data_IF_837164724064
#
_entry.id   IF_837164724064
#
_cell.length_a   1.000
_cell.length_b   1.000
_cell.length_c   1.000
_cell.angle_alpha   90.00
_cell.angle_beta   90.00
_cell.angle_gamma   90.00
#
_symmetry.space_group_name_H-M   'P 1'
#
loop_
_entity.id
_entity.type
_entity.pdbx_description
1 polymer ?
#
# COMPACT_ATOMS: atom_id res chain seq x y z
N UNK A 1 21.95 -19.33 30.86
CA UNK A 1 21.36 -18.34 30.68
C UNK A 1 21.72 -17.17 29.95
N UNK A 2 21.63 -16.96 28.69
CA UNK A 2 22.29 -15.65 27.83
C UNK A 2 21.84 -14.17 28.77
N UNK A 3 22.23 -13.75 29.64
CA UNK A 3 21.56 -12.55 30.01
C UNK A 3 20.98 -11.53 28.80
N UNK A 4 20.45 -11.05 28.04
CA UNK A 4 19.96 -9.94 26.85
C UNK A 4 19.88 -9.11 27.22
N UNK A 5 21.10 -8.24 26.70
CA UNK A 5 21.04 -6.63 27.47
C UNK A 5 19.93 -5.71 26.40
N UNK A 6 18.94 -5.88 26.73
CA UNK A 6 18.17 -4.25 26.09
C UNK A 6 18.12 -3.15 26.94
N UNK A 7 18.39 -1.96 25.66
CA UNK A 7 18.87 -0.88 26.21
C UNK A 7 17.35 0.48 25.96
N UNK A 8 17.27 1.66 26.34
CA UNK A 8 15.95 2.12 25.49
C UNK A 8 15.93 2.86 24.57
N UNK A 9 17.10 2.43 23.56
CA UNK A 9 16.62 2.28 22.19
C UNK A 9 16.39 1.28 21.45
N UNK A 10 16.49 0.64 22.16
CA UNK A 10 15.95 -1.29 21.18
C UNK A 10 14.33 -1.11 21.74
N UNK A 11 13.77 -0.17 22.57
CA UNK A 11 11.84 0.09 23.22
C UNK A 11 11.26 0.06 21.55
N UNK A 12 11.72 0.94 20.96
CA UNK A 12 10.64 1.27 19.35
C UNK A 12 10.71 0.34 18.66
N UNK A 13 11.86 -0.62 18.24
CA UNK A 13 11.96 -1.92 17.36
C UNK A 13 11.39 -3.29 18.17
N UNK A 14 11.73 -3.17 19.61
CA UNK A 14 10.30 -4.24 20.65
C UNK A 14 9.30 -3.94 20.29
N UNK A 15 8.65 -2.96 20.37
CA UNK A 15 7.06 -2.89 20.18
C UNK A 15 6.44 -3.50 18.71
N UNK A 16 7.78 -2.73 17.84
CA UNK A 16 7.23 -3.30 16.53
C UNK A 16 7.60 -4.96 16.24
N UNK A 17 8.30 -5.73 16.31
CA UNK A 17 8.12 -7.03 16.27
C UNK A 17 9.08 -7.51 17.41
N UNK A 18 9.32 -7.50 18.55
CA UNK A 18 9.88 -8.21 19.25
C UNK A 18 9.19 -9.40 19.75
N UNK A 19 10.60 -10.43 19.88
CA UNK A 19 9.98 -11.68 20.20
C UNK A 19 9.26 -11.45 21.55
N UNK A 20 9.06 -12.98 22.38
CA UNK A 20 8.65 -12.87 23.57
C UNK A 20 9.63 -12.58 24.74
N UNK A 21 11.05 -12.92 24.53
CA UNK A 21 12.27 -12.90 25.34
C UNK A 21 12.83 -11.52 25.40
N UNK A 22 12.95 -11.13 24.23
CA UNK A 22 13.02 -9.40 23.87
C UNK A 22 12.20 -8.51 24.83
N UNK A 23 10.49 -8.90 25.13
CA UNK A 23 9.65 -7.98 25.57
C UNK A 23 9.54 -8.03 27.06
N UNK A 24 10.21 -9.61 27.52
CA UNK A 24 10.58 -9.93 28.44
C UNK A 24 11.82 -8.74 29.56
N UNK A 25 12.90 -9.11 28.38
CA UNK A 25 14.29 -7.95 28.85
C UNK A 25 13.93 -6.79 28.47
N UNK A 26 12.37 -6.03 27.97
CA UNK A 26 12.52 -4.55 28.01
C UNK A 26 11.45 -4.43 29.30
N UNK A 27 10.68 -5.22 29.62
CA UNK A 27 10.15 -5.58 31.36
C UNK A 27 10.97 -5.19 32.04
N UNK A 28 12.22 -6.20 32.22
CA UNK A 28 12.96 -6.29 33.30
C UNK A 28 14.07 -5.22 33.36
N UNK A 29 14.10 -4.27 31.93
CA UNK A 29 14.88 -3.13 32.02
C UNK A 29 13.85 -1.71 32.51
N UNK A 30 13.01 -1.73 32.22
CA UNK A 30 11.66 -0.69 32.61
C UNK A 30 11.65 -0.76 34.32
N UNK A 31 11.67 -2.30 34.70
CA UNK A 31 11.71 -1.96 36.20
C UNK A 31 12.81 -1.01 36.97
N UNK A 32 14.28 -0.24 36.06
CA UNK A 32 15.15 0.60 36.63
C UNK A 32 15.03 1.82 36.03
N UNK A 33 14.31 1.92 34.47
CA UNK A 33 14.74 3.07 34.17
C UNK A 33 12.69 4.17 33.63
N UNK A 34 12.57 4.74 34.16
CA UNK A 34 11.36 5.40 34.77
C UNK A 34 10.55 5.69 32.89
N UNK A 35 11.35 6.23 32.04
CA UNK A 35 11.00 6.26 30.73
C UNK A 35 10.78 5.19 30.19
N UNK A 36 11.44 4.19 29.94
CA UNK A 36 10.76 2.97 29.81
C UNK A 36 9.62 2.16 30.54
N UNK A 37 9.60 2.50 31.48
CA UNK A 37 8.18 2.08 32.61
C UNK A 37 6.83 2.84 32.04
N UNK A 38 6.99 4.46 31.85
CA UNK A 38 5.56 4.49 31.27
C UNK A 38 5.66 4.03 30.30
N UNK A 39 6.35 4.08 29.11
CA UNK A 39 6.17 3.40 28.01
C UNK A 39 5.29 2.27 27.86
N UNK A 40 5.75 1.35 28.73
CA UNK A 40 5.84 -0.25 28.67
C UNK A 40 4.38 -0.09 29.20
N UNK A 41 3.72 1.08 29.99
CA UNK A 41 3.04 0.71 30.88
C UNK A 41 1.62 1.41 29.97
N UNK A 42 2.07 2.36 29.36
CA UNK A 42 1.04 3.15 28.00
C UNK A 42 0.92 1.64 26.76
N UNK A 43 1.70 1.25 26.69
CA UNK A 43 1.41 -0.02 26.03
C UNK A 43 0.38 -1.14 25.76
N UNK A 44 1.24 -1.46 27.17
CA UNK A 44 0.14 -2.47 27.90
C UNK A 44 -1.23 -1.82 28.21
N UNK A 45 -1.52 -0.58 28.54
CA UNK A 45 -2.85 0.32 28.49
C UNK A 45 -3.51 -0.17 27.17
N UNK A 46 -3.04 0.45 25.96
CA UNK A 46 -3.39 0.50 24.73
C UNK A 46 -3.76 -1.49 24.39
N UNK A 47 -3.05 -2.08 24.88
CA UNK A 47 -2.83 -3.43 24.04
C UNK A 47 -4.47 -4.25 25.13
N UNK A 48 -4.73 -3.72 26.13
CA UNK A 48 -5.87 -3.98 26.89
C UNK A 48 -7.09 -3.78 25.75
N UNK A 49 -7.22 -2.43 26.19
CA UNK A 49 -8.24 -1.68 25.42
C UNK A 49 -8.41 -2.10 23.85
N UNK A 50 -7.59 -2.62 23.11
CA UNK A 50 -7.41 -2.83 21.89
C UNK A 50 -8.22 -4.65 22.15
N UNK A 51 -8.05 -5.42 23.34
CA UNK A 51 -8.53 -6.58 23.67
C UNK A 51 -10.11 -6.06 23.21
N UNK A 52 -10.72 -5.41 24.20
CA UNK A 52 -12.20 -5.31 24.58
C UNK A 52 -12.74 -4.54 23.32
N UNK A 53 -11.75 -4.42 22.03
CA UNK A 53 -12.46 -3.76 20.75
C UNK A 53 -12.70 -4.83 19.93
N UNK A 54 -11.96 -6.22 20.42
CA UNK A 54 -11.99 -7.38 19.55
C UNK A 54 -13.61 -8.07 19.70
N UNK A 55 -14.62 -7.75 18.81
CA UNK A 55 -15.30 -8.30 18.26
C UNK A 55 -15.52 -9.18 17.43
N UNK A 56 -14.42 -9.65 17.31
CA UNK A 56 -14.95 -11.18 16.84
C UNK A 56 -15.17 -12.41 16.89
N UNK A 57 -15.86 -12.78 16.04
CA UNK A 57 -16.38 -14.41 16.48
C UNK A 57 -15.53 -14.90 15.80
N UNK A 58 -15.05 -16.36 16.53
CA UNK A 58 -13.90 -17.21 16.14
C UNK A 58 -15.22 -18.10 15.14
N UNK A 59 -15.48 -17.92 13.75
CA UNK A 59 -16.12 -18.69 13.05
C UNK A 59 -15.03 -19.60 12.26
N UNK A 60 -15.78 -21.07 12.97
CA UNK A 60 -15.23 -22.52 12.81
C UNK A 60 -14.45 -22.62 11.37
N UNK A 61 -15.53 -22.10 10.41
CA UNK A 61 -15.48 -21.59 8.91
C UNK A 61 -15.09 -21.11 8.14
N UNK A 62 -14.08 -19.75 8.96
CA UNK A 62 -13.45 -18.38 8.23
C UNK A 62 -12.15 -19.20 7.31
N UNK A 63 -11.00 -20.03 8.56
CA UNK A 63 -10.02 -20.37 8.01
C UNK A 63 -10.20 -21.41 6.62
N UNK A 64 -10.97 -22.25 6.97
CA UNK A 64 -11.20 -23.41 5.52
C UNK A 64 -11.95 -22.82 4.45
N UNK A 65 -12.43 -21.56 4.63
CA UNK A 65 -13.11 -20.79 3.74
C UNK A 65 -11.83 -19.75 2.44
N UNK A 66 -11.11 -19.34 3.86
CA UNK A 66 -9.45 -18.97 3.04
C UNK A 66 -8.93 -19.51 2.10
N UNK A 67 -8.61 -21.19 2.93
CA UNK A 67 -8.06 -22.06 2.12
C UNK A 67 -8.04 -22.60 1.13
N UNK A 68 -10.03 -22.83 1.08
CA UNK A 68 -10.35 -23.31 -0.29
C UNK A 68 -10.17 -21.92 -1.67
N UNK A 69 -10.30 -20.48 -1.00
CA UNK A 69 -10.05 -19.87 -1.73
C UNK A 69 -8.34 -18.98 -2.19
N UNK A 70 -7.87 -19.48 -1.51
CA UNK A 70 -6.51 -19.46 -2.00
C UNK A 70 -5.97 -20.82 -2.87
N UNK A 71 -6.65 -22.06 -2.84
CA UNK A 71 -6.35 -23.39 -3.43
C UNK A 71 -7.26 -23.09 -4.91
N UNK A 72 -8.13 -22.53 -4.85
CA UNK A 72 -9.47 -22.62 -6.32
C UNK A 72 -8.25 -20.98 -6.93
N UNK A 73 -7.61 -20.16 -6.43
CA UNK A 73 -6.47 -18.82 -7.28
C UNK A 73 -5.25 -19.73 -7.68
N UNK A 74 -5.05 -20.87 -6.84
CA UNK A 74 -3.80 -21.43 -7.13
C UNK A 74 -3.94 -22.13 -8.29
N UNK A 75 -5.15 -22.80 -8.44
CA UNK A 75 -5.58 -23.48 -9.40
C UNK A 75 -5.76 -23.00 -10.37
N UNK A 76 -6.43 -21.65 -10.67
CA UNK A 76 -6.66 -20.88 -11.84
C UNK A 76 -5.34 -20.20 -12.38
N UNK A 77 -4.76 -20.10 -11.70
CA UNK A 77 -3.63 -19.33 -12.33
C UNK A 77 -2.09 -19.86 -11.51
N UNK A 78 -1.77 -21.10 -12.58
CA UNK A 78 -0.64 -22.04 -12.38
C UNK A 78 0.51 -21.19 -12.20
N UNK A 79 0.23 -20.08 -13.21
CA UNK A 79 1.76 -19.17 -13.63
C UNK A 79 2.18 -18.34 -12.68
N UNK A 80 1.72 -17.94 -11.92
CA UNK A 80 1.83 -17.35 -10.25
C UNK A 80 2.21 -18.13 -9.10
N UNK A 81 1.86 -19.50 -9.10
CA UNK A 81 2.41 -20.29 -8.08
C UNK A 81 3.98 -20.77 -8.09
N UNK A 82 4.27 -21.15 -9.62
CA UNK A 82 5.46 -21.51 -10.07
C UNK A 82 6.47 -20.08 -10.44
N UNK A 83 6.11 -18.80 -10.33
CA UNK A 83 7.14 -17.93 -10.36
C UNK A 83 7.65 -17.61 -8.33
N UNK A 84 6.25 -18.29 -7.96
CA UNK A 84 6.98 -18.07 -5.82
C UNK A 84 7.61 -19.70 -5.72
N UNK A 85 7.41 -20.80 -6.49
CA UNK A 85 8.43 -21.73 -5.94
C UNK A 85 9.79 -21.71 -6.64
N UNK A 86 10.04 -21.19 -8.00
CA UNK A 86 11.31 -20.79 -8.27
C UNK A 86 12.25 -20.20 -7.85
N UNK A 87 11.69 -19.48 -6.51
CA UNK A 87 12.81 -19.15 -5.63
C UNK A 87 13.11 -20.05 -4.09
N UNK A 88 12.58 -21.17 -4.02
CA UNK A 88 12.30 -21.81 -3.31
C UNK A 88 13.01 -23.32 -3.82
N UNK A 89 13.59 -23.14 -4.82
CA UNK A 89 14.38 -24.54 -5.20
C UNK A 89 15.72 -24.20 -6.01
N UNK A 90 16.03 -23.50 -5.50
CA UNK A 90 17.61 -23.47 -5.27
C UNK A 90 18.79 -24.41 -3.94
N UNK A 91 18.90 -25.62 -4.06
CA UNK A 91 20.21 -25.91 -3.43
C UNK A 91 21.54 -26.38 -4.04
N UNK A 92 22.60 -25.84 -3.22
CA UNK A 92 23.85 -25.66 -3.17
C UNK A 92 24.18 -26.22 -4.49
N UNK A 93 25.33 -25.10 -5.03
CA UNK A 93 26.01 -25.02 -6.17
C UNK A 93 27.33 -25.68 -5.62
N UNK A 94 27.06 -27.17 -6.00
CA UNK A 94 28.70 -27.93 -5.80
C UNK A 94 29.64 -27.53 -6.85
N UNK A 95 30.83 -27.45 -6.27
CA UNK A 95 32.10 -27.06 -6.96
C UNK A 95 32.88 -28.29 -7.96
N UNK A 96 32.42 -28.17 -8.78
CA UNK A 96 33.65 -28.89 -9.94
C UNK A 96 33.22 -28.39 -11.67
N UNK A 97 34.09 -27.82 -12.32
CA UNK A 97 34.88 -28.04 -13.13
C UNK A 97 35.78 -26.60 -14.13
N UNK A 98 36.76 -26.61 -13.86
CA UNK A 98 37.79 -25.09 -14.24
C UNK A 98 37.46 -24.63 -15.78
N UNK A 99 36.51 -23.67 -16.38
CA UNK A 99 36.31 -24.04 -17.67
C UNK A 99 35.62 -22.26 -17.98
N UNK A 100 35.65 -21.20 -17.11
CA UNK A 100 35.06 -20.13 -17.44
C UNK A 100 35.50 -18.64 -17.02
N UNK A 101 37.23 -18.89 -16.78
CA UNK A 101 37.79 -17.37 -16.58
C UNK A 101 37.34 -16.18 -17.19
N UNK A 102 36.88 -16.38 -18.69
CA UNK A 102 36.70 -15.27 -19.50
C UNK A 102 34.98 -15.00 -19.50
N UNK A 103 34.13 -15.72 -18.56
CA UNK A 103 32.92 -14.75 -18.59
C UNK A 103 32.42 -14.05 -17.57
N UNK A 104 33.29 -14.26 -16.22
CA UNK A 104 33.51 -13.86 -15.01
C UNK A 104 33.80 -12.72 -14.57
N UNK A 105 35.22 -12.05 -16.05
CA UNK A 105 34.97 -10.34 -15.85
C UNK A 105 34.08 -9.41 -16.45
N UNK A 106 33.58 -9.94 -17.41
CA UNK A 106 32.50 -9.03 -18.40
C UNK A 106 31.54 -8.87 -17.27
N UNK A 107 30.92 -9.82 -16.18
CA UNK A 107 29.96 -9.30 -15.71
C UNK A 107 30.30 -9.24 -14.15
N UNK A 108 31.25 -9.33 -13.33
CA UNK A 108 31.93 -8.42 -12.64
C UNK A 108 32.32 -6.88 -13.01
N UNK A 109 32.82 -6.57 -13.97
CA UNK A 109 32.80 -5.00 -14.11
C UNK A 109 31.80 -4.12 -15.09
N UNK A 110 30.98 -5.24 -15.44
CA UNK A 110 29.16 -4.45 -15.72
C UNK A 110 28.69 -4.36 -14.31
N UNK A 111 28.61 -5.62 -13.37
CA UNK A 111 28.15 -5.05 -12.04
C UNK A 111 28.94 -4.46 -11.10
N UNK A 112 30.13 -4.29 -11.26
CA UNK A 112 30.87 -2.78 -10.78
C UNK A 112 30.91 -1.69 -11.33
N UNK A 113 30.12 -1.80 -12.44
CA UNK A 113 29.92 -0.42 -13.15
C UNK A 113 27.93 0.43 -12.75
N UNK A 114 27.57 -1.02 -12.80
CA UNK A 114 26.21 -1.36 -12.01
C UNK A 114 26.16 -0.52 -10.74
N UNK A 115 27.13 -1.07 -9.86
CA UNK A 115 27.52 -0.87 -8.47
C UNK A 115 27.78 0.38 -7.73
N UNK A 116 28.86 1.03 -8.67
CA UNK A 116 29.04 2.45 -8.75
C UNK A 116 28.42 2.99 -9.23
N UNK A 117 27.41 3.11 -10.06
CA UNK A 117 26.77 4.20 -10.27
C UNK A 117 25.29 4.26 -9.44
N UNK A 118 25.31 3.01 -8.51
CA UNK A 118 24.12 3.16 -7.59
C UNK A 118 24.32 4.03 -6.68
N UNK A 119 23.15 5.52 -6.76
CA UNK A 119 23.48 5.94 -5.65
C UNK A 119 23.14 5.10 -4.13
N UNK A 120 24.32 5.45 -3.33
CA UNK A 120 24.24 4.38 -1.95
C UNK A 120 22.75 4.80 -1.28
N UNK A 121 22.02 4.35 -1.57
CA UNK A 121 20.73 4.89 -0.36
C UNK A 121 20.55 3.82 0.40
N UNK A 122 20.99 3.74 1.33
CA UNK A 122 21.39 2.70 2.53
C UNK A 122 19.92 2.79 2.92
N UNK A 123 19.24 1.20 2.49
CA UNK A 123 17.93 1.08 2.55
C UNK A 123 17.73 -0.31 3.54
N UNK A 124 17.95 -0.05 4.73
CA UNK A 124 17.21 -0.68 5.96
C UNK A 124 15.93 -0.74 5.79
N UNK A 125 15.40 -2.15 6.22
CA UNK A 125 14.12 -1.95 6.40
C UNK A 125 13.06 -1.31 6.97
N UNK A 126 13.67 -0.25 7.32
CA UNK A 126 12.49 0.95 7.68
C UNK A 126 11.54 1.86 6.56
N UNK A 127 12.26 1.69 5.46
CA UNK A 127 11.47 2.15 4.18
C UNK A 127 9.68 1.69 3.47
N UNK A 128 9.01 0.98 4.30
CA UNK A 128 8.13 0.37 3.61
C UNK A 128 6.52 1.49 4.25
N UNK A 129 6.97 2.11 5.30
CA UNK A 129 6.17 3.16 5.83
C UNK A 129 6.27 4.48 5.12
N UNK A 130 7.86 4.85 4.55
CA UNK A 130 7.83 6.13 4.05
C UNK A 130 7.37 5.54 2.30
N UNK A 131 7.71 4.30 1.96
CA UNK A 131 7.06 3.87 -0.03
C UNK A 131 5.83 4.14 0.37
N UNK A 132 5.22 3.86 1.35
CA UNK A 132 3.31 3.68 1.61
C UNK A 132 3.16 5.28 1.91
N UNK A 133 3.93 5.97 2.29
CA UNK A 133 3.50 7.66 2.50
C UNK A 133 3.93 8.54 1.10
N UNK A 134 5.09 8.05 0.34
CA UNK A 134 5.22 8.66 -0.88
C UNK A 134 4.16 7.77 -2.19
N UNK A 135 3.87 6.79 -2.21
CA UNK A 135 2.81 6.18 -3.16
C UNK A 135 1.20 6.64 -2.67
N UNK A 136 0.91 7.53 -1.38
CA UNK A 136 -0.01 7.50 -0.87
C UNK A 136 -0.49 9.64 -1.83
N UNK A 137 1.12 9.99 -1.42
CA UNK A 137 1.19 11.42 -1.87
C UNK A 137 1.12 11.63 -3.37
N UNK A 138 1.56 10.57 -4.21
CA UNK A 138 1.58 10.46 -5.36
C UNK A 138 0.26 10.41 -6.24
N UNK A 139 -0.62 9.66 -5.06
CA UNK A 139 -1.77 8.96 -5.32
C UNK A 139 -2.54 10.67 -5.29
N UNK A 140 -2.50 11.39 -4.19
CA UNK A 140 -2.98 12.44 -3.58
C UNK A 140 -2.30 13.73 -4.26
N UNK A 141 -1.23 13.55 -5.51
CA UNK A 141 -1.04 14.44 -6.09
C UNK A 141 -1.62 14.66 -7.64
N UNK A 142 -1.95 13.42 -8.03
CA UNK A 142 -3.15 12.66 -8.96
C UNK A 142 -4.25 13.45 -8.64
N UNK A 143 -4.82 13.39 -7.98
CA UNK A 143 -6.59 13.23 -7.40
C UNK A 143 -6.44 14.87 -7.84
N UNK A 144 -5.48 15.55 -7.26
CA UNK A 144 -5.34 16.91 -7.06
C UNK A 144 -5.75 17.61 -8.73
N UNK A 145 -4.52 16.93 -9.75
CA UNK A 145 -4.65 16.98 -10.74
C UNK A 145 -5.61 17.16 -11.70
N UNK A 146 -6.48 16.02 -11.22
CA UNK A 146 -7.51 15.44 -11.87
C UNK A 146 -8.60 16.84 -11.31
N UNK A 147 -9.12 16.95 -10.20
CA UNK A 147 -9.65 17.60 -9.77
C UNK A 147 -9.58 19.39 -10.58
N UNK A 148 -8.23 19.87 -10.60
CA UNK A 148 -7.95 21.38 -11.90
C UNK A 148 -8.44 20.74 -12.80
N UNK A 149 -8.44 19.88 -13.93
CA UNK A 149 -8.98 19.36 -15.13
C UNK A 149 -10.17 19.17 -15.17
N UNK A 150 -10.88 18.90 -14.04
CA UNK A 150 -12.57 19.07 -14.29
C UNK A 150 -13.13 20.23 -13.90
N UNK A 151 -12.67 20.97 -12.99
CA UNK A 151 -12.97 22.34 -12.81
C UNK A 151 -13.23 23.51 -13.99
N UNK A 152 -11.75 23.17 -14.91
CA UNK A 152 -11.75 23.73 -16.27
C UNK A 152 -12.61 23.52 -16.75
N UNK A 153 -12.90 21.79 -17.20
CA UNK A 153 -13.99 21.37 -18.02
C UNK A 153 -15.33 21.60 -17.75
N UNK A 154 -15.58 21.46 -16.75
CA UNK A 154 -16.62 21.59 -16.10
C UNK A 154 -16.86 23.11 -16.53
N UNK A 155 -16.77 24.30 -16.10
CA UNK A 155 -16.30 25.40 -16.28
C UNK A 155 -17.00 25.74 -17.84
N UNK A 156 -15.93 25.18 -18.74
CA UNK A 156 -16.49 25.44 -20.15
C UNK A 156 -17.75 24.74 -20.80
N UNK A 157 -18.09 23.54 -19.96
CA UNK A 157 -18.82 22.72 -20.16
C UNK A 157 -20.60 23.34 -19.85
N UNK A 158 -20.89 23.96 -18.77
CA UNK A 158 -21.33 24.34 -17.74
C UNK A 158 -22.65 24.93 -18.99
N UNK A 159 -22.32 25.96 -20.07
CA UNK A 159 -23.49 26.57 -21.14
C UNK A 159 -24.25 25.21 -21.55
N UNK A 160 -23.85 24.42 -21.97
CA UNK A 160 -24.16 23.44 -22.59
C UNK A 160 -24.93 22.41 -21.60
N UNK A 161 -25.09 22.27 -20.22
CA UNK A 161 -25.32 21.30 -19.42
C UNK A 161 -26.59 22.29 -19.19
N UNK A 162 -26.53 23.52 -18.60
CA UNK A 162 -27.69 24.26 -18.19
C UNK A 162 -28.63 24.05 -19.15
N UNK A 163 -28.38 24.70 -20.58
CA UNK A 163 -29.71 24.55 -21.49
C UNK A 163 -29.36 23.29 -22.86
N UNK A 164 -29.51 22.23 -22.41
CA UNK A 164 -28.94 21.00 -23.30
C UNK A 164 -30.28 21.41 -24.36
N UNK A 165 -29.16 21.33 -25.53
CA UNK A 165 -29.85 21.73 -26.96
C UNK A 165 -30.05 20.32 -27.71
N UNK A 166 -29.67 19.03 -27.60
CA UNK A 166 -29.86 17.92 -27.70
C UNK A 166 -29.91 16.78 -26.54
N UNK A 167 -31.02 15.53 -26.61
CA UNK A 167 -31.09 14.64 -25.86
C UNK A 167 -29.86 14.00 -25.03
N UNK A 168 -29.28 13.85 -26.25
CA UNK A 168 -27.72 13.34 -26.06
C UNK A 168 -26.93 14.48 -24.64
N UNK A 169 -27.19 15.55 -24.65
CA UNK A 169 -26.22 16.43 -23.76
C UNK A 169 -27.60 16.35 -22.32
N UNK A 170 -28.60 16.14 -22.20
CA UNK A 170 -29.34 16.01 -21.04
C UNK A 170 -28.73 14.50 -20.61
N UNK A 171 -29.08 13.43 -21.33
CA UNK A 171 -28.03 12.02 -21.14
C UNK A 171 -27.05 12.27 -20.01
N UNK A 172 -25.93 13.12 -20.85
CA UNK A 172 -24.75 13.34 -20.36
C UNK A 172 -24.84 14.54 -18.69
N UNK A 173 -25.95 15.33 -19.13
CA UNK A 173 -26.04 15.90 -17.58
C UNK A 173 -26.89 15.36 -16.28
N UNK A 174 -27.47 13.99 -16.68
CA UNK A 174 -27.82 12.97 -15.94
C UNK A 174 -27.01 12.44 -15.26
N UNK A 175 -25.68 11.43 -16.19
CA UNK A 175 -24.78 11.03 -16.36
C UNK A 175 -23.39 11.44 -15.05
N UNK A 176 -23.44 12.94 -15.39
CA UNK A 176 -22.31 13.86 -14.55
C UNK A 176 -22.78 13.82 -13.27
N UNK A 177 -24.13 13.94 -12.69
CA UNK A 177 -25.19 14.49 -11.58
C UNK A 177 -24.70 13.17 -10.50
N UNK A 178 -25.03 11.82 -11.43
CA UNK A 178 -24.59 10.60 -10.58
C UNK A 178 -23.22 10.88 -10.08
N UNK A 179 -22.16 10.13 -11.64
CA UNK A 179 -20.59 10.72 -10.66
C UNK A 179 -20.65 11.67 -9.94
N UNK A 180 -21.23 13.02 -9.50
CA UNK A 180 -21.29 13.54 -8.76
C UNK A 180 -21.29 13.04 -7.24
N UNK A 181 -22.40 12.56 -7.36
CA UNK A 181 -22.77 11.66 -5.90
C UNK A 181 -21.74 10.68 -5.43
N UNK A 182 -21.46 10.15 -6.66
CA UNK A 182 -20.92 8.90 -5.85
C UNK A 182 -19.06 9.41 -5.61
N UNK A 183 -18.84 10.87 -6.68
CA UNK A 183 -17.75 11.13 -5.99
C UNK A 183 -17.64 12.54 -4.64
N UNK A 184 -18.87 12.42 -4.66
CA UNK A 184 -18.98 12.58 -3.08
C UNK A 184 -19.05 11.88 -1.83
N UNK A 185 -19.79 10.56 -2.52
CA UNK A 185 -19.46 9.54 -1.08
C UNK A 185 -18.45 9.45 -0.55
N UNK A 186 -17.92 9.10 -2.07
CA UNK A 186 -16.07 8.58 -2.00
C UNK A 186 -15.38 9.28 -1.63
N UNK A 187 -15.34 10.45 -1.09
CA UNK A 187 -14.66 11.85 -0.80
C UNK A 187 -14.59 11.78 0.82
N UNK A 188 -16.09 11.02 1.37
CA UNK A 188 -16.74 11.21 2.49
C UNK A 188 -15.87 10.24 3.09
N UNK A 189 -16.48 8.75 2.70
CA UNK A 189 -15.24 7.69 2.68
C UNK A 189 -13.60 7.86 3.33
N UNK A 190 -13.60 8.58 1.99
CA UNK A 190 -11.77 8.57 2.40
C UNK A 190 -11.17 9.23 3.18
N UNK A 191 -12.04 10.56 3.52
CA UNK A 191 -11.68 11.15 4.98
C UNK A 191 -11.71 10.60 6.33
N UNK A 192 -12.82 9.53 6.07
CA UNK A 192 -13.09 8.64 7.49
C UNK A 192 -11.96 7.79 7.88
N UNK A 193 -11.49 7.04 6.35
CA UNK A 193 -10.27 6.46 6.26
C UNK A 193 -9.06 6.48 4.89
N UNK A 194 -8.22 7.56 5.35
CA UNK A 194 -7.26 8.57 4.19
C UNK A 194 -6.06 7.27 4.24
N UNK A 195 -5.85 6.34 4.73
CA UNK A 195 -5.12 5.16 4.27
C UNK A 195 -5.61 3.74 3.70
N UNK A 196 -6.64 4.22 3.42
CA UNK A 196 -7.57 2.90 2.74
C UNK A 196 -7.12 3.46 0.88
N UNK A 197 -6.27 2.49 0.45
CA UNK A 197 -5.67 2.55 -1.20
C UNK A 197 -6.95 2.39 -2.26
N UNK A 198 -8.45 1.20 -1.45
CA UNK A 198 -9.17 0.80 -2.63
C UNK A 198 -9.86 2.21 -3.10
N UNK A 199 -10.30 2.63 -1.58
CA UNK A 199 -11.30 3.98 -1.76
C UNK A 199 -10.35 5.22 -2.90
N UNK A 200 -9.04 4.79 -2.56
CA UNK A 200 -8.61 6.05 -3.22
C UNK A 200 -8.46 5.77 -5.24
N UNK A 201 -8.04 4.68 -5.37
CA UNK A 201 -8.54 4.23 -6.38
C UNK A 201 -9.87 4.08 -7.26
N UNK A 202 -10.74 3.38 -6.41
CA UNK A 202 -12.20 4.38 -7.15
C UNK A 202 -12.64 5.68 -7.25
N UNK A 203 -11.87 6.00 -5.96
CA UNK A 203 -12.25 7.93 -6.23
C UNK A 203 -11.36 8.37 -7.41
N UNK A 204 -10.69 7.84 -7.90
CA UNK A 204 -9.43 7.86 -9.04
C UNK A 204 -10.15 7.55 -10.23
N UNK A 205 -10.66 6.60 -10.77
CA UNK A 205 -11.35 6.62 -11.56
C UNK A 205 -12.78 6.86 -11.74
N UNK A 206 -13.67 7.11 -11.10
CA UNK A 206 -14.76 8.28 -10.88
C UNK A 206 -14.15 9.92 -11.49
N UNK A 207 -12.47 9.99 -11.04
CA UNK A 207 -12.61 11.35 -11.70
C UNK A 207 -12.46 11.63 -13.07
N UNK A 208 -11.47 9.93 -13.76
CA UNK A 208 -11.17 9.92 -15.14
C UNK A 208 -12.82 9.83 -15.28
N UNK A 209 -13.27 9.29 -15.34
CA UNK A 209 -14.82 9.04 -15.82
C UNK A 209 -15.57 10.19 -15.75
N UNK A 210 -15.61 11.07 -15.12
CA UNK A 210 -15.99 12.42 -15.04
C UNK A 210 -15.55 13.19 -16.02
N UNK A 211 -14.34 13.78 -15.81
CA UNK A 211 -13.20 14.34 -16.82
C UNK A 211 -13.52 13.63 -18.59
N UNK A 212 -13.81 12.61 -18.79
CA UNK A 212 -14.25 11.79 -20.38
C UNK A 212 -15.19 12.49 -20.46
N UNK A 213 -16.53 12.13 -19.52
CA UNK A 213 -18.17 12.36 -19.79
C UNK A 213 -17.77 14.22 -20.33
N UNK A 214 -16.66 15.02 -19.47
CA UNK A 214 -17.50 16.60 -19.98
C UNK A 214 -16.29 16.56 -21.33
N UNK A 215 -15.19 16.19 -21.63
CA UNK A 215 -14.65 16.38 -22.63
C UNK A 215 -15.72 15.71 -24.10
N UNK A 216 -16.15 14.91 -23.75
CA UNK A 216 -17.20 14.06 -24.66
C UNK A 216 -18.28 15.34 -25.27
N UNK A 217 -18.92 15.98 -23.88
CA UNK A 217 -19.75 17.36 -23.43
C UNK A 217 -19.13 18.12 -25.30
N UNK A 218 -17.83 18.80 -24.22
CA UNK A 218 -17.29 19.66 -25.22
C UNK A 218 -17.24 18.91 -26.77
N UNK A 219 -16.55 17.80 -26.99
CA UNK A 219 -16.59 17.41 -28.28
C UNK A 219 -17.77 17.24 -29.09
N UNK A 220 -18.75 16.83 -28.35
CA UNK A 220 -20.26 17.31 -29.26
C UNK A 220 -20.87 18.56 -29.74
N UNK A 221 -20.06 19.63 -28.95
CA UNK A 221 -20.07 20.94 -29.14
C UNK A 221 -19.58 21.30 -30.61
N UNK A 222 -18.50 20.71 -31.21
CA UNK A 222 -17.59 21.12 -32.21
C UNK A 222 -18.22 20.56 -33.44
#
# INVERSE_FOLDING_TARGET
>A
MKIMQVTCNDRDRIFEDGTLAEWAALEAHAATCPLCAEEVRAWKSLSVAAGELRDYSDSPSFWPRIERALAEEAARNPRRAERQGWFSFLPSLSPAWPAALAGALVLTLSAAWIYLRRPVDGRGTGDQSLLKSKALKEVESAETAYQRSIDKLAAEAKPQLESPATPLLADYHEKLLVLDSAIAELRAQAGMNPSNAQLRYQLLAMYEEKQHALEEVLETKR
#
